data_IF_709530277279
#
_entry.id   IF_709530277279
#
_cell.length_a   1.000
_cell.length_b   1.000
_cell.length_c   1.000
_cell.angle_alpha   90.00
_cell.angle_beta   90.00
_cell.angle_gamma   90.00
#
_symmetry.space_group_name_H-M   'P 1'
#
loop_
_entity.id
_entity.type
_entity.pdbx_description
1 polymer ?
#
# COMPACT_ATOMS: atom_id res chain seq x y z
N UNK A 1 -9.01 12.60 0.06
CA UNK A 1 -8.03 13.46 0.38
C UNK A 1 -6.85 13.98 -0.29
N UNK A 2 -6.72 14.89 -0.71
CA UNK A 2 -5.69 14.95 -2.18
C UNK A 2 -4.61 16.00 -1.08
N UNK A 3 -3.20 15.83 -0.59
CA UNK A 3 -2.11 16.13 0.17
C UNK A 3 -1.03 17.20 -0.96
N UNK A 4 -1.21 18.05 -0.50
CA UNK A 4 -0.44 18.81 -1.25
C UNK A 4 1.05 18.88 -0.82
N UNK A 5 2.36 19.10 -1.86
CA UNK A 5 3.41 18.60 -1.04
C UNK A 5 4.33 19.41 -0.60
N UNK A 6 3.66 20.52 -0.33
CA UNK A 6 4.02 21.56 0.05
C UNK A 6 2.91 22.69 1.52
N UNK A 7 2.01 21.97 1.63
CA UNK A 7 1.37 22.54 2.68
C UNK A 7 1.38 21.54 4.25
N UNK A 8 2.26 21.01 3.99
CA UNK A 8 2.20 19.72 5.13
C UNK A 8 3.35 19.70 5.63
N UNK A 9 4.08 19.48 7.16
CA UNK A 9 5.33 19.37 7.64
C UNK A 9 5.12 18.51 8.53
N UNK A 10 6.41 17.39 8.77
CA UNK A 10 6.26 16.77 9.73
C UNK A 10 6.41 17.16 10.69
N UNK A 11 5.73 16.46 11.94
CA UNK A 11 6.23 16.39 13.63
C UNK A 11 6.32 15.74 13.71
N UNK A 12 8.31 16.02 13.25
CA UNK A 12 8.98 14.54 13.73
C UNK A 12 9.07 14.70 15.74
N UNK A 13 9.60 13.53 16.45
CA UNK A 13 10.09 13.16 17.44
C UNK A 13 11.09 14.23 17.61
N UNK A 14 11.51 14.47 18.89
CA UNK A 14 12.86 15.05 18.86
C UNK A 14 14.00 13.85 18.47
N UNK A 15 15.34 14.34 17.59
CA UNK A 15 16.47 13.29 17.38
C UNK A 15 15.94 12.29 16.33
N UNK A 16 14.58 12.23 15.87
CA UNK A 16 14.24 11.71 14.41
C UNK A 16 14.10 12.78 12.95
N UNK A 17 15.29 12.06 12.23
CA UNK A 17 14.88 12.72 10.93
C UNK A 17 13.87 12.38 10.02
N UNK A 18 13.51 12.71 9.32
CA UNK A 18 12.59 12.70 7.79
C UNK A 18 13.42 11.26 7.53
N UNK A 19 14.40 10.73 7.22
CA UNK A 19 15.28 9.65 5.96
C UNK A 19 15.06 8.54 7.39
N UNK A 20 14.91 8.75 9.04
CA UNK A 20 14.30 7.43 9.64
C UNK A 20 12.93 7.53 9.79
N UNK A 21 12.59 8.36 9.43
CA UNK A 21 10.61 8.17 9.48
C UNK A 21 10.48 7.17 8.46
N UNK A 22 10.83 7.41 7.16
CA UNK A 22 10.64 6.76 5.93
C UNK A 22 11.15 5.97 6.13
N UNK A 23 12.60 5.19 6.92
CA UNK A 23 13.43 3.89 6.89
C UNK A 23 11.82 2.89 7.78
N UNK A 24 11.69 3.83 8.75
CA UNK A 24 10.95 3.13 10.07
C UNK A 24 9.12 2.54 8.89
N UNK A 25 8.97 3.70 8.11
CA UNK A 25 7.60 3.38 7.86
C UNK A 25 8.11 2.09 6.38
N UNK A 26 8.96 1.93 5.63
CA UNK A 26 8.98 1.31 4.97
C UNK A 26 9.45 -0.31 5.55
N UNK A 27 9.69 -0.40 6.94
CA UNK A 27 10.11 -2.06 7.58
C UNK A 27 8.90 -2.23 7.93
N UNK A 28 7.86 -1.05 8.63
CA UNK A 28 6.59 -1.46 9.12
C UNK A 28 5.59 -1.38 7.75
N UNK A 29 5.78 -1.15 6.69
CA UNK A 29 4.90 -1.25 5.36
C UNK A 29 4.91 -2.77 4.75
N UNK A 30 6.03 -3.37 5.48
CA UNK A 30 6.06 -5.12 5.11
C UNK A 30 4.50 -5.96 6.32
N UNK A 31 4.97 -4.96 7.40
CA UNK A 31 3.82 -6.01 8.29
C UNK A 31 2.04 -5.41 7.94
N UNK A 32 2.07 -4.56 7.05
CA UNK A 32 0.74 -4.63 6.24
C UNK A 32 0.99 -4.62 4.95
N UNK A 33 1.43 -5.84 4.68
CA UNK A 33 1.44 -7.21 3.22
C UNK A 33 1.89 -6.01 2.00
N UNK A 34 2.44 -4.80 2.58
CA UNK A 34 3.10 -3.74 1.49
C UNK A 34 4.96 -4.02 1.23
N UNK A 35 5.61 -4.38 0.12
CA UNK A 35 6.76 -4.53 -0.02
C UNK A 35 7.26 -3.85 -0.74
N UNK A 36 6.73 -2.18 -0.80
CA UNK A 36 7.26 -1.23 -1.69
C UNK A 36 6.16 0.12 -1.86
N UNK A 37 6.56 1.21 -1.72
CA UNK A 37 5.79 2.07 -2.40
C UNK A 37 6.12 2.85 -3.21
N UNK A 38 5.68 3.05 -4.37
CA UNK A 38 6.86 3.46 -5.35
C UNK A 38 6.28 5.14 -6.01
N UNK A 39 7.41 5.76 -6.88
CA UNK A 39 7.47 7.38 -6.60
C UNK A 39 5.94 7.93 -7.02
N UNK A 40 5.29 7.16 -7.94
CA UNK A 40 3.84 7.82 -8.38
C UNK A 40 2.67 7.66 -7.03
N UNK A 41 3.31 6.54 -6.04
CA UNK A 41 2.16 6.27 -4.82
C UNK A 41 1.74 4.89 -5.49
N UNK A 42 2.57 3.96 -6.26
CA UNK A 42 1.76 2.79 -6.65
C UNK A 42 2.48 1.74 -5.49
N UNK A 43 1.44 1.39 -4.69
CA UNK A 43 1.79 0.10 -3.84
C UNK A 43 1.94 -1.45 -4.82
N UNK A 44 2.98 -2.24 -4.16
CA UNK A 44 3.71 -3.47 -4.64
C UNK A 44 3.35 -4.02 -3.37
N UNK A 45 2.19 -5.06 -3.23
CA UNK A 45 2.44 -6.09 -2.22
C UNK A 45 3.37 -7.09 -2.74
N UNK A 46 3.51 -7.79 -1.18
CA UNK A 46 4.35 -8.60 -0.30
C UNK A 46 3.50 -10.29 -1.41
N UNK A 47 4.65 -11.17 -1.19
CA UNK A 47 4.31 -12.38 -2.13
C UNK A 47 3.53 -13.02 -1.29
N UNK A 48 3.48 -12.68 0.25
CA UNK A 48 2.45 -13.22 0.89
C UNK A 48 0.93 -12.42 0.85
N UNK A 49 0.55 -11.45 0.54
CA UNK A 49 -0.36 -11.30 0.21
C UNK A 49 -1.13 -11.58 -1.37
N UNK A 50 -0.19 -11.59 -2.58
CA UNK A 50 -0.50 -12.22 -3.27
C UNK A 50 -0.71 -13.57 -3.28
N UNK A 51 -0.04 -14.72 -2.57
CA UNK A 51 -0.34 -16.29 -2.23
C UNK A 51 -1.62 -15.89 -1.75
N UNK A 52 -2.03 -15.59 -0.66
CA UNK A 52 -3.54 -14.92 -0.18
C UNK A 52 -4.48 -14.50 -0.75
N UNK A 53 -4.46 -13.55 -1.64
CA UNK A 53 -5.29 -12.75 -2.88
C UNK A 53 -5.64 -13.95 -3.77
N UNK A 54 -4.67 -14.78 -4.25
CA UNK A 54 -5.27 -16.11 -5.29
C UNK A 54 -5.99 -16.77 -4.55
N UNK A 55 -5.68 -17.14 -3.61
CA UNK A 55 -6.31 -18.50 -2.77
C UNK A 55 -7.62 -18.28 -2.36
N UNK A 56 -7.58 -16.99 -2.21
CA UNK A 56 -9.12 -16.17 -1.34
C UNK A 56 -10.16 -15.69 -1.97
N UNK A 57 -9.88 -15.18 -3.58
CA UNK A 57 -10.34 -14.65 -4.61
C UNK A 57 -10.10 -15.13 -5.97
N UNK A 58 -9.01 -15.75 -6.04
CA UNK A 58 -8.99 -16.02 -7.23
C UNK A 58 -8.42 -14.71 -8.16
N UNK A 59 -7.84 -13.62 -7.42
CA UNK A 59 -6.89 -13.30 -8.33
C UNK A 59 -5.69 -12.88 -7.68
N UNK A 60 -4.28 -12.40 -8.17
CA UNK A 60 -3.25 -12.33 -7.61
C UNK A 60 -2.68 -10.55 -7.81
N UNK A 61 -2.94 -10.18 -6.55
CA UNK A 61 -3.00 -8.81 -6.22
C UNK A 61 -1.23 -8.36 -5.97
N UNK A 62 -0.86 -8.22 -6.98
CA UNK A 62 0.79 -7.22 -7.46
C UNK A 62 0.88 -6.12 -7.08
N UNK A 63 -0.13 -5.29 -7.60
CA UNK A 63 0.40 -3.94 -7.47
C UNK A 63 -0.93 -3.42 -7.91
N UNK A 64 -1.09 -1.97 -6.89
CA UNK A 64 -2.52 -1.24 -7.80
C UNK A 64 -1.62 0.17 -7.11
N UNK A 65 -1.83 1.25 -8.61
CA UNK A 65 -1.55 2.54 -8.69
C UNK A 65 -3.08 3.38 -7.96
N UNK A 66 -2.55 4.32 -7.85
CA UNK A 66 -3.43 5.28 -7.32
C UNK A 66 -5.05 5.57 -7.93
N UNK A 67 -4.75 5.06 -9.51
CA UNK A 67 -5.77 5.45 -10.71
C UNK A 67 -5.85 4.30 -10.73
N UNK A 68 -6.00 2.89 -10.48
CA UNK A 68 -6.67 2.00 -10.87
C UNK A 68 -7.88 1.49 -8.94
N UNK A 69 -7.37 2.14 -7.59
CA UNK A 69 -7.80 1.34 -6.44
C UNK A 69 -9.29 1.15 -6.83
N UNK A 70 -9.88 1.84 -7.35
CA UNK A 70 -11.04 2.00 -6.78
C UNK A 70 -12.03 0.48 -8.15
N UNK A 71 -11.13 0.18 -9.01
CA UNK A 71 -11.86 -0.88 -9.94
C UNK A 71 -11.10 -1.97 -8.82
N UNK A 72 -10.20 -2.09 -8.50
CA UNK A 72 -9.28 -3.11 -8.07
C UNK A 72 -10.18 -3.75 -6.72
N UNK A 73 -10.92 -2.15 -5.72
CA UNK A 73 -11.29 -2.56 -4.20
C UNK A 73 -12.85 -3.15 -4.86
N UNK A 74 -13.38 -3.10 -5.99
CA UNK A 74 -14.49 -3.23 -6.52
C UNK A 74 -14.94 -4.73 -6.68
N UNK A 75 -13.66 -4.98 -7.38
CA UNK A 75 -13.60 -6.66 -8.20
C UNK A 75 -13.09 -7.15 -6.88
N UNK A 76 -12.27 -6.73 -5.67
CA UNK A 76 -11.80 -7.37 -4.95
C UNK A 76 -13.25 -7.95 -4.29
N UNK A 77 -14.87 -6.85 -3.79
CA UNK A 77 -15.52 -6.92 -3.30
C UNK A 77 -16.87 -7.83 -3.77
N UNK A 78 -16.31 -8.12 -5.42
CA UNK A 78 -17.25 -9.38 -6.24
C UNK A 78 -16.84 -10.35 -6.09
N UNK A 79 -15.85 -10.34 -5.98
CA UNK A 79 -14.79 -11.67 -6.09
C UNK A 79 -15.27 -12.75 -4.20
N UNK A 80 -15.54 -11.65 -3.35
CA UNK A 80 -15.30 -11.70 -2.22
C UNK A 80 -16.84 -12.10 -1.84
N UNK A 81 -17.99 -12.10 -2.54
CA UNK A 81 -19.45 -12.58 -2.65
C UNK A 81 -19.46 -13.63 -3.11
N UNK A 82 -18.70 -14.29 -4.03
CA UNK A 82 -18.66 -15.21 -4.68
C UNK A 82 -17.48 -16.65 -4.01
N UNK A 83 -16.77 -16.28 -3.38
CA UNK A 83 -15.65 -16.93 -2.65
C UNK A 83 -16.56 -17.64 -1.53
#
# INVERSE_FOLDING_TARGET
MLLSRNLIELDLPAGVTREMAIEVNRRAARWDGIASVEADGTIRFTDSVQEVSERALGMRLTSVSPGEQDAVASEMLERARTA
#
